data_IF_477215604040
#
_entry.id   IF_477215604040
#
_cell.length_a   1.000
_cell.length_b   1.000
_cell.length_c   1.000
_cell.angle_alpha   90.00
_cell.angle_beta   90.00
_cell.angle_gamma   90.00
#
_symmetry.space_group_name_H-M   'P 1'
#
loop_
_entity.id
_entity.type
_entity.pdbx_description
1 polymer ?
#
# COMPACT_ATOMS: atom_id res chain seq x y z
N UNK A 1 22.93 43.63 -26.51
CA UNK A 1 22.82 41.97 -26.97
C UNK A 1 21.92 41.35 -25.86
N UNK A 2 20.56 41.01 -26.68
CA UNK A 2 19.19 40.22 -25.68
C UNK A 2 20.01 38.60 -25.70
N UNK A 3 20.07 37.82 -24.74
CA UNK A 3 19.77 36.56 -24.76
C UNK A 3 18.96 36.32 -23.02
N UNK A 4 17.59 35.74 -23.40
CA UNK A 4 17.01 35.24 -24.42
C UNK A 4 17.04 33.46 -23.93
N UNK A 5 15.94 33.26 -22.68
CA UNK A 5 15.08 31.93 -22.98
C UNK A 5 15.32 31.49 -21.70
N UNK A 6 13.89 31.78 -20.85
CA UNK A 6 13.86 31.29 -19.70
C UNK A 6 13.64 29.32 -19.70
N UNK A 7 14.24 28.88 -19.34
CA UNK A 7 13.80 27.22 -18.66
C UNK A 7 12.24 27.44 -18.29
N UNK A 8 11.23 27.43 -19.07
CA UNK A 8 10.23 27.15 -18.32
C UNK A 8 9.49 25.53 -17.89
N UNK A 9 10.40 24.42 -17.39
CA UNK A 9 10.38 23.33 -16.88
C UNK A 9 10.28 23.12 -15.64
N UNK A 10 10.93 24.02 -14.51
CA UNK A 10 10.81 23.98 -13.27
C UNK A 10 9.31 24.69 -12.81
N UNK A 11 8.79 25.16 -13.33
CA UNK A 11 7.44 25.95 -12.69
C UNK A 11 6.08 24.69 -12.53
N UNK A 12 6.47 23.64 -13.51
CA UNK A 12 4.92 22.75 -13.06
C UNK A 12 5.16 21.97 -12.25
N UNK A 13 6.41 21.37 -11.20
CA UNK A 13 5.95 20.64 -10.55
C UNK A 13 6.00 21.21 -9.04
N UNK A 14 5.41 21.97 -9.27
CA UNK A 14 5.00 22.70 -7.72
C UNK A 14 3.27 22.04 -6.95
N UNK A 15 3.64 21.11 -6.47
CA UNK A 15 2.55 20.36 -5.90
C UNK A 15 1.83 21.02 -5.72
N UNK A 16 -0.14 20.74 -6.36
CA UNK A 16 -1.19 21.37 -6.09
C UNK A 16 -2.01 21.38 -4.57
N UNK A 17 -2.01 22.05 -4.04
CA UNK A 17 -2.96 21.86 -2.70
C UNK A 17 -4.03 20.87 -2.88
N UNK A 18 -4.12 19.52 -2.15
CA UNK A 18 -4.98 19.00 -2.39
C UNK A 18 -6.23 19.58 -1.44
N UNK A 19 -6.85 20.06 -2.11
CA UNK A 19 -8.20 20.30 -1.52
C UNK A 19 -9.40 19.88 -2.15
N UNK A 20 -9.37 18.09 -1.92
CA UNK A 20 -9.94 17.11 -2.76
C UNK A 20 -10.75 16.75 -1.22
N UNK A 21 -11.84 16.51 -1.14
CA UNK A 21 -13.14 16.03 -0.29
C UNK A 21 -13.12 15.36 0.48
N UNK A 22 -11.91 15.45 1.81
CA UNK A 22 -12.23 14.04 2.71
C UNK A 22 -13.42 13.33 2.74
N UNK A 23 -13.81 12.46 1.75
CA UNK A 23 -14.48 11.15 2.54
C UNK A 23 -14.21 10.85 3.60
N UNK A 24 -14.89 10.58 4.59
CA UNK A 24 -14.86 10.10 5.72
C UNK A 24 -14.77 8.55 5.61
N UNK A 25 -13.16 8.26 5.18
CA UNK A 25 -13.09 7.18 5.57
C UNK A 25 -13.59 5.99 6.71
N UNK A 26 -14.58 5.16 7.10
CA UNK A 26 -15.00 4.79 7.94
C UNK A 26 -13.85 3.40 8.28
N UNK A 27 -13.51 3.36 9.52
CA UNK A 27 -12.59 2.41 9.86
C UNK A 27 -13.12 0.88 10.18
N UNK A 28 -12.76 -0.19 9.21
CA UNK A 28 -13.02 -1.25 9.44
C UNK A 28 -12.38 -2.32 10.61
N UNK A 29 -13.51 -1.97 12.01
CA UNK A 29 -12.51 -2.35 12.83
C UNK A 29 -12.84 -3.94 13.16
N UNK A 30 -14.00 -4.81 11.51
CA UNK A 30 -13.89 -5.97 11.33
C UNK A 30 -12.12 -6.60 11.00
N UNK A 31 -11.87 -5.72 9.96
CA UNK A 31 -10.45 -6.15 9.56
C UNK A 31 -9.57 -6.24 10.36
N UNK A 32 -9.20 -5.29 11.47
CA UNK A 32 -8.62 -4.88 12.46
C UNK A 32 -8.62 -6.41 13.27
N UNK A 33 -9.53 -6.98 13.96
CA UNK A 33 -10.45 -8.20 14.59
C UNK A 33 -9.59 -9.07 13.71
N UNK A 34 -10.04 -9.35 12.12
CA UNK A 34 -9.42 -10.70 11.86
C UNK A 34 -7.90 -10.91 11.55
N UNK A 35 -7.20 -9.41 11.81
CA UNK A 35 -5.61 -9.29 11.56
C UNK A 35 -5.17 -9.77 13.08
N UNK A 36 -5.93 -9.30 14.12
CA UNK A 36 -5.43 -9.87 15.37
C UNK A 36 -5.66 -11.11 16.16
N UNK A 37 -6.83 -11.79 15.31
CA UNK A 37 -7.03 -12.92 15.41
C UNK A 37 -6.14 -13.85 14.91
N UNK A 38 -5.82 -13.30 13.46
CA UNK A 38 -4.63 -14.04 13.08
C UNK A 38 -3.16 -14.21 14.04
N UNK A 39 -2.86 -12.75 14.60
CA UNK A 39 -1.87 -12.48 14.87
C UNK A 39 -1.87 -13.51 16.47
N UNK A 40 -2.60 -14.00 16.98
CA UNK A 40 -3.01 -14.31 18.44
C UNK A 40 -2.63 -16.11 18.23
N UNK A 41 -3.11 -16.55 16.74
CA UNK A 41 -3.67 -17.88 16.79
C UNK A 41 -1.94 -18.53 16.18
N UNK A 42 -1.26 -17.37 15.07
CA UNK A 42 -0.31 -17.48 14.55
C UNK A 42 1.41 -17.53 15.17
N UNK A 43 1.21 -16.63 15.90
CA UNK A 43 2.84 -16.01 16.39
C UNK A 43 2.98 -17.29 17.08
N UNK A 44 4.44 -17.16 15.95
CA UNK A 44 5.35 -18.29 17.18
C UNK A 44 6.56 -17.70 17.99
N UNK A 45 6.42 -16.22 18.00
CA UNK A 45 7.87 -16.15 18.98
C UNK A 45 9.71 -16.12 18.58
N UNK A 46 9.24 -16.64 16.69
CA UNK A 46 10.97 -17.02 16.10
C UNK A 46 10.82 -16.43 14.63
N UNK A 47 9.70 -16.87 13.65
CA UNK A 47 9.69 -16.35 12.22
C UNK A 47 8.40 -15.67 11.50
N UNK A 48 7.24 -15.91 12.06
CA UNK A 48 5.56 -15.27 12.11
C UNK A 48 5.57 -14.56 13.04
N UNK A 49 5.42 -13.01 13.16
CA UNK A 49 5.74 -11.87 14.09
C UNK A 49 4.50 -11.21 13.96
N UNK A 50 3.82 -10.90 12.74
CA UNK A 50 3.72 -9.79 12.45
C UNK A 50 2.49 -10.61 11.16
N UNK A 51 1.02 -9.89 11.53
CA UNK A 51 -0.33 -10.42 10.59
C UNK A 51 -0.32 -8.95 10.33
N UNK A 52 -1.45 -9.45 8.94
CA UNK A 52 -1.83 -8.21 8.05
C UNK A 52 -3.18 -9.03 7.54
N UNK A 53 -4.23 -7.91 7.46
CA UNK A 53 -5.75 -8.64 6.71
C UNK A 53 -5.98 -7.49 6.04
N UNK A 54 -6.34 -7.61 4.84
CA UNK A 54 -6.89 -6.95 3.33
C UNK A 54 -8.25 -6.98 3.08
N UNK A 55 -8.90 -5.67 2.81
CA UNK A 55 -10.20 -5.77 2.24
C UNK A 55 -10.18 -5.77 0.64
N UNK A 56 -11.16 -6.75 0.23
CA UNK A 56 -11.12 -6.53 -1.39
C UNK A 56 -12.72 -5.36 -1.63
N UNK A 57 -12.95 -4.84 -2.79
CA UNK A 57 -13.83 -4.31 -3.24
C UNK A 57 -15.56 -4.74 -2.71
N UNK A 58 -15.25 -6.03 -2.97
CA UNK A 58 -16.88 -7.50 -2.93
C UNK A 58 -16.55 -8.18 -1.34
N UNK A 59 -15.83 -7.20 -0.41
CA UNK A 59 -16.12 -7.85 0.84
C UNK A 59 -15.40 -8.98 1.37
N UNK A 60 -14.74 -9.66 0.75
CA UNK A 60 -13.66 -10.51 0.72
C UNK A 60 -12.30 -10.22 1.26
N UNK A 61 -12.47 -10.84 2.90
CA UNK A 61 -10.91 -10.83 3.87
C UNK A 61 -10.03 -11.55 3.17
N UNK A 62 -8.65 -11.03 2.73
CA UNK A 62 -7.37 -11.72 2.43
C UNK A 62 -6.25 -11.62 3.95
N UNK A 63 -5.91 -12.76 4.41
CA UNK A 63 -5.10 -12.46 5.66
C UNK A 63 -3.85 -12.96 5.24
N UNK A 64 -2.64 -12.45 6.01
CA UNK A 64 -1.02 -13.19 6.06
C UNK A 64 -0.41 -12.79 7.15
N UNK A 65 0.31 -13.92 7.40
CA UNK A 65 1.84 -13.83 7.95
C UNK A 65 3.01 -13.77 7.47
N UNK A 66 3.73 -12.52 8.33
CA UNK A 66 5.31 -12.46 8.17
C UNK A 66 6.07 -13.77 7.57
N UNK A 67 6.93 -13.81 6.94
CA UNK A 67 7.77 -14.84 7.11
C UNK A 67 9.23 -14.15 7.55
N UNK A 68 9.83 -14.36 8.36
CA UNK A 68 10.83 -13.75 8.67
C UNK A 68 12.37 -14.28 8.65
N UNK A 69 13.41 -14.00 7.45
CA UNK A 69 14.35 -14.60 7.06
C UNK A 69 15.24 -13.49 6.35
N UNK A 70 16.94 -13.52 6.74
CA UNK A 70 17.72 -12.75 6.74
C UNK A 70 18.44 -11.78 5.10
N UNK A 71 17.62 -12.93 4.08
CA UNK A 71 17.49 -13.11 2.90
C UNK A 71 16.56 -11.27 2.60
N UNK A 72 16.15 -10.95 3.38
CA UNK A 72 14.70 -10.00 3.05
C UNK A 72 13.31 -10.85 2.93
N UNK A 73 13.10 -11.62 3.53
CA UNK A 73 11.40 -12.43 3.55
C UNK A 73 10.51 -11.76 3.75
N UNK A 74 9.42 -12.20 3.49
CA UNK A 74 8.14 -11.37 2.89
C UNK A 74 7.78 -11.04 4.39
N UNK A 75 7.49 -9.62 4.36
CA UNK A 75 6.42 -8.48 5.23
C UNK A 75 4.78 -9.44 5.10
N UNK A 76 3.80 -9.19 6.17
CA UNK A 76 2.47 -10.05 5.75
C UNK A 76 2.00 -8.84 4.61
N UNK A 77 2.58 -8.20 4.84
CA UNK A 77 1.45 -7.46 3.31
C UNK A 77 2.02 -7.81 2.22
N UNK A 78 3.11 -8.28 1.82
CA UNK A 78 3.96 -8.97 0.59
C UNK A 78 3.04 -10.11 0.68
N UNK A 79 2.67 -11.14 1.63
CA UNK A 79 2.41 -12.34 1.78
C UNK A 79 0.80 -12.12 1.22
N UNK A 80 0.40 -11.38 1.35
CA UNK A 80 -1.18 -10.94 1.28
C UNK A 80 -1.21 -10.44 -0.56
N UNK A 81 -0.16 -9.81 -0.98
CA UNK A 81 -0.29 -9.91 -2.42
C UNK A 81 -0.23 -11.10 -3.21
N UNK A 82 0.73 -11.79 -2.93
CA UNK A 82 0.26 -13.38 -3.46
C UNK A 82 -0.48 -14.17 -3.07
N UNK A 83 -1.57 -14.05 -1.43
CA UNK A 83 -2.40 -14.91 -1.19
C UNK A 83 -3.61 -14.23 -1.81
N UNK A 84 -3.82 -13.19 -2.28
CA UNK A 84 -5.00 -12.23 -2.79
C UNK A 84 -4.85 -12.80 -4.50
N UNK A 85 -3.58 -12.66 -5.23
CA UNK A 85 -3.86 -13.14 -6.34
C UNK A 85 -4.12 -14.59 -6.58
N UNK A 86 -3.53 -15.54 -5.82
CA UNK A 86 -4.04 -16.89 -5.48
C UNK A 86 -5.71 -17.45 -5.29
N UNK A 87 -6.06 -16.37 -5.17
CA UNK A 87 -7.58 -16.36 -5.02
C UNK A 87 -8.52 -15.42 -6.20
N UNK A 88 -7.75 -15.12 -6.93
CA UNK A 88 -7.57 -14.06 -8.00
C UNK A 88 -8.76 -12.74 -7.85
N UNK A 89 -7.98 -12.63 -6.75
CA UNK A 89 -8.38 -11.31 -6.10
C UNK A 89 -7.32 -9.98 -6.48
N UNK A 90 -7.30 -9.16 -7.38
CA UNK A 90 -6.39 -8.18 -7.72
C UNK A 90 -7.12 -6.89 -7.34
N UNK A 91 -7.83 -6.71 -6.73
CA UNK A 91 -8.24 -5.65 -6.00
C UNK A 91 -8.09 -5.65 -4.79
N UNK A 92 -7.29 -4.48 -3.99
CA UNK A 92 -7.79 -4.64 -2.39
C UNK A 92 -7.91 -2.79 -2.51
N UNK A 93 -8.70 -2.44 -0.88
CA UNK A 93 -9.18 -1.37 -1.12
C UNK A 93 -8.59 -0.83 0.13
N UNK A 94 -8.91 -2.08 1.75
CA UNK A 94 -8.08 -0.74 2.81
C UNK A 94 -6.96 -2.41 2.92
N UNK A 95 -5.99 -2.19 4.12
CA UNK A 95 -5.12 -3.02 4.35
C UNK A 95 -5.36 -2.56 6.01
N UNK A 96 -4.72 -3.82 6.97
CA UNK A 96 -3.86 -2.80 8.45
C UNK A 96 -2.83 -4.43 8.78
N UNK A 97 -1.88 -3.74 9.45
CA UNK A 97 -1.45 -4.19 9.71
C UNK A 97 -0.68 -4.75 11.95
N UNK A 98 -1.04 -5.40 12.25
CA UNK A 98 -0.66 -5.89 13.16
C UNK A 98 0.42 -6.67 13.74
N UNK A 99 1.55 -5.82 14.65
CA UNK A 99 2.42 -6.28 15.69
C UNK A 99 2.53 -6.85 17.16
N UNK A 100 3.64 -7.32 17.46
CA UNK A 100 3.59 -7.65 18.99
C UNK A 100 2.19 -8.50 19.36
N UNK A 101 2.53 -9.55 18.59
CA UNK A 101 1.23 -10.68 18.67
C UNK A 101 -0.50 -10.03 18.72
N UNK A 102 -0.54 -9.58 18.06
CA UNK A 102 -2.29 -8.61 17.75
C UNK A 102 -2.16 -7.42 18.76
N UNK A 103 -1.28 -7.12 19.33
CA UNK A 103 -1.51 -6.00 20.37
C UNK A 103 -1.42 -4.26 19.75
N UNK A 104 -0.68 -4.29 18.65
CA UNK A 104 -0.64 -2.87 18.01
C UNK A 104 -0.71 -2.79 16.98
N UNK A 105 -1.93 -2.01 16.14
CA UNK A 105 -1.70 -1.87 14.72
C UNK A 105 0.22 -1.00 14.36
N UNK A 106 0.35 -1.38 13.38
CA UNK A 106 1.87 -0.57 13.14
C UNK A 106 1.35 -0.35 11.32
N UNK A 107 2.78 0.75 10.90
CA UNK A 107 2.66 1.30 10.08
C UNK A 107 3.69 0.43 9.02
N UNK A 108 3.21 -0.12 7.80
CA UNK A 108 4.12 -0.39 6.83
C UNK A 108 5.67 -0.03 6.41
N UNK A 109 6.30 -0.80 6.75
CA UNK A 109 7.65 -0.63 6.34
C UNK A 109 7.53 -0.17 4.67
N UNK A 110 9.01 0.21 4.55
CA UNK A 110 9.50 1.10 3.53
C UNK A 110 9.00 0.03 2.24
N UNK A 111 9.87 -0.89 2.18
CA UNK A 111 9.75 -1.97 1.14
C UNK A 111 7.67 -2.12 1.23
N UNK A 112 7.26 -1.95 2.13
CA UNK A 112 6.22 -2.75 1.55
C UNK A 112 5.07 -1.13 1.39
N UNK A 113 5.30 -0.13 1.41
CA UNK A 113 4.73 1.23 1.42
C UNK A 113 5.27 1.07 -0.20
N UNK A 114 6.26 1.02 -0.67
CA UNK A 114 6.20 1.19 -2.12
C UNK A 114 5.50 -0.11 -3.07
N UNK A 115 6.07 -1.36 -2.55
CA UNK A 115 5.03 -2.53 -3.23
C UNK A 115 3.78 -2.10 -3.15
N UNK A 116 3.04 -2.37 -1.92
CA UNK A 116 1.70 -1.46 -1.71
C UNK A 116 1.67 -0.31 -2.79
N UNK A 117 1.77 0.52 -2.76
CA UNK A 117 1.43 1.71 -3.81
C UNK A 117 1.72 1.13 -5.42
N UNK A 118 2.94 0.64 -5.75
CA UNK A 118 2.59 0.46 -7.35
C UNK A 118 1.26 -0.55 -7.57
N UNK A 119 1.54 -1.94 -6.60
CA UNK A 119 0.35 -2.79 -6.83
C UNK A 119 -1.09 -2.02 -6.65
N UNK A 120 -1.38 -1.68 -5.87
CA UNK A 120 -2.73 -0.81 -5.08
C UNK A 120 -2.45 0.77 -4.93
N UNK A 121 -2.63 1.60 -5.50
CA UNK A 121 -2.08 2.83 -5.21
C UNK A 121 -3.16 3.91 -4.75
N UNK A 122 -4.60 3.11 -4.90
CA UNK A 122 -5.38 3.79 -4.25
C UNK A 122 -6.03 3.18 -2.30
N UNK A 123 -5.04 2.22 -2.05
CA UNK A 123 -5.05 1.52 -1.22
C UNK A 123 -4.97 2.27 0.58
N UNK A 124 -6.48 2.25 1.29
CA UNK A 124 -5.74 2.68 2.21
C UNK A 124 -5.44 1.90 3.38
N UNK A 125 -4.68 2.16 4.58
CA UNK A 125 -3.73 1.71 5.68
C UNK A 125 -4.62 2.22 6.59
N UNK A 126 -4.68 1.23 7.47
CA UNK A 126 -5.30 1.47 9.29
C UNK A 126 -3.77 1.25 9.94
N UNK A 127 -3.67 2.25 10.62
CA UNK A 127 -2.33 2.41 11.66
C UNK A 127 -3.04 3.90 13.13
N UNK A 128 -2.04 3.00 13.91
CA UNK A 128 -2.14 4.19 15.60
C UNK A 128 -2.97 3.18 16.22
N UNK A 129 -3.13 4.47 17.45
CA UNK A 129 -3.94 3.95 18.87
C UNK A 129 -4.49 4.97 19.06
N UNK A 130 -5.86 5.68 19.08
CA UNK A 130 -6.95 5.06 18.09
C UNK A 130 -6.54 4.89 16.73
N UNK A 131 -7.26 4.27 16.23
CA UNK A 131 -7.05 3.54 14.86
C UNK A 131 -7.25 5.30 13.28
N UNK A 132 -6.10 5.37 12.72
CA UNK A 132 -6.39 6.16 11.38
C UNK A 132 -6.60 5.34 10.30
N UNK A 133 -6.92 6.31 9.17
CA UNK A 133 -7.14 5.45 8.15
C UNK A 133 -6.37 6.72 7.12
N UNK A 134 -4.90 6.38 6.55
CA UNK A 134 -4.17 6.82 6.15
C UNK A 134 -3.92 6.16 4.45
N UNK A 135 -4.08 7.19 3.63
CA UNK A 135 -3.70 6.29 1.91
C UNK A 135 -2.42 5.71 1.66
N UNK A 136 -2.27 5.21 1.09
CA UNK A 136 -0.77 4.77 0.55
C UNK A 136 -0.10 5.41 0.18
N UNK A 137 -0.36 6.48 -0.37
CA UNK A 137 0.30 7.60 -1.46
C UNK A 137 0.67 8.68 -0.11
N UNK A 138 0.14 8.61 1.11
CA UNK A 138 0.73 9.60 2.13
C UNK A 138 1.67 8.98 2.40
N UNK A 139 1.82 7.73 2.56
CA UNK A 139 2.72 7.35 3.44
C UNK A 139 4.12 7.36 2.99
N UNK A 140 4.07 7.66 1.87
CA UNK A 140 5.68 7.57 0.77
C UNK A 140 5.68 8.74 -0.33
N UNK A 141 6.10 9.84 0.48
CA UNK A 141 5.98 11.39 -0.34
C UNK A 141 7.42 10.87 -1.17
N UNK A 142 6.69 11.36 -2.48
CA UNK A 142 7.80 11.45 -4.00
C UNK A 142 7.85 10.32 -4.13
N UNK A 143 6.85 9.62 -4.03
CA UNK A 143 6.93 7.70 -4.19
C UNK A 143 7.98 7.64 -5.96
N UNK A 144 9.13 6.64 -5.73
CA UNK A 144 9.07 5.97 -7.01
C UNK A 144 8.26 5.77 -7.68
N UNK A 145 7.82 6.57 -9.28
CA UNK A 145 7.24 5.58 -9.77
C UNK A 145 7.93 4.22 -11.19
N UNK A 146 7.26 3.21 -10.95
CA UNK A 146 8.40 1.75 -11.71
C UNK A 146 7.78 2.48 -13.13
N UNK A 147 6.96 2.77 -13.32
CA UNK A 147 6.55 2.93 -14.84
C UNK A 147 7.00 3.84 -15.48
N UNK A 148 7.63 5.36 -14.97
CA UNK A 148 8.38 6.53 -15.54
C UNK A 148 9.62 5.51 -16.03
N UNK A 149 10.16 4.15 -15.42
CA UNK A 149 11.35 3.04 -15.82
C UNK A 149 11.11 1.89 -16.75
N UNK A 150 9.98 1.50 -16.44
CA UNK A 150 9.58 0.29 -16.79
C UNK A 150 8.19 0.32 -17.42
N UNK A 151 7.73 0.44 -19.51
CA UNK A 151 6.37 0.30 -19.41
C UNK A 151 5.56 -0.21 -19.36
N UNK A 152 6.28 -1.65 -18.98
CA UNK A 152 5.29 -2.59 -18.62
C UNK A 152 4.79 -2.78 -17.89
N UNK A 153 5.18 -1.90 -16.50
CA UNK A 153 4.84 -1.68 -15.48
C UNK A 153 3.54 -0.91 -15.14
N UNK A 154 3.03 -0.31 -16.34
CA UNK A 154 1.43 0.04 -16.41
C UNK A 154 0.83 -0.83 -16.56
N UNK A 155 0.83 -1.79 -17.78
CA UNK A 155 -0.11 -3.32 -18.16
C UNK A 155 -0.17 -4.17 -16.85
N UNK A 156 0.61 -4.35 -16.03
CA UNK A 156 0.56 -5.73 -15.42
C UNK A 156 0.03 -5.02 -13.76
N UNK A 157 -0.55 -3.82 -13.37
CA UNK A 157 -1.31 -3.30 -12.56
C UNK A 157 -2.35 -2.85 -12.16
N UNK A 158 -3.18 -3.88 -12.79
CA UNK A 158 -4.83 -4.00 -12.49
C UNK A 158 -5.60 -2.62 -12.91
N UNK A 159 -4.92 -1.28 -12.55
CA UNK A 159 -5.36 -0.27 -12.66
C UNK A 159 -5.89 0.83 -13.34
N UNK A 160 -6.10 1.58 -13.74
CA UNK A 160 -6.56 2.38 -14.96
C UNK A 160 -5.49 3.51 -15.18
N UNK A 161 -4.25 3.08 -15.30
CA UNK A 161 -3.13 4.20 -15.06
C UNK A 161 -2.78 4.42 -16.71
N UNK A 162 -3.31 5.69 -16.85
CA UNK A 162 -3.03 6.46 -18.19
C UNK A 162 -1.55 6.29 -18.95
N UNK A 163 -1.35 5.66 -19.35
CA UNK A 163 0.37 5.64 -20.11
C UNK A 163 0.71 6.72 -20.79
N UNK A 164 1.67 7.58 -19.93
CA UNK A 164 1.97 9.23 -20.32
C UNK A 164 2.76 8.82 -21.63
N UNK A 165 3.01 7.66 -22.18
CA UNK A 165 3.78 7.38 -23.86
C UNK A 165 2.56 6.90 -24.89
N UNK A 166 1.30 6.65 -24.56
CA UNK A 166 0.65 6.68 -25.66
C UNK A 166 0.26 7.46 -26.55
N UNK A 167 0.46 7.33 -27.77
CA UNK A 167 0.21 8.36 -28.70
C UNK A 167 2.01 8.98 -29.24
N UNK A 168 3.10 8.39 -29.01
CA UNK A 168 4.17 8.66 -29.20
C UNK A 168 4.93 7.51 -30.26
#
# INVERSE_FOLDING_TARGET
MTVGARSAICSSIAARPHEETAVARDIDFDLIKEAKELASRCYDGKNHHVAAAARAPDGRTVVGMSVSHFLGGPCAEVVIIGSAAAQRIYELTTMVVVGLAGRVLIPPCGRCRQALFDYFPSMDILIGDPPAVIPIAELLPLPYRRWLTDPRGVSSMGGNHEDPFAGR
#
